data_IF_269116910016
#
_entry.id   IF_269116910016
#
_cell.length_a   1.000
_cell.length_b   1.000
_cell.length_c   1.000
_cell.angle_alpha   90.00
_cell.angle_beta   90.00
_cell.angle_gamma   90.00
#
_symmetry.space_group_name_H-M   'P 1'
#
loop_
_entity.id
_entity.type
_entity.pdbx_description
1 polymer ?
#
# COMPACT_ATOMS: atom_id res chain seq x y z
N UNK A 1 58.87 21.85 -29.01
CA UNK A 1 57.59 21.55 -29.02
C UNK A 1 57.04 20.02 -27.93
N UNK A 2 56.38 20.92 -27.00
CA UNK A 2 56.11 20.20 -25.90
C UNK A 2 54.26 19.21 -26.50
N UNK A 3 53.98 18.50 -26.10
CA UNK A 3 52.96 18.39 -26.90
C UNK A 3 52.05 17.54 -25.55
N UNK A 4 50.98 18.43 -25.27
CA UNK A 4 49.66 17.82 -23.82
C UNK A 4 49.22 17.27 -24.67
N UNK A 5 48.85 15.97 -23.73
CA UNK A 5 48.18 14.68 -23.61
C UNK A 5 46.89 15.40 -23.31
N UNK A 6 45.73 15.68 -23.18
CA UNK A 6 44.53 15.62 -23.25
C UNK A 6 43.82 14.00 -22.89
N UNK A 7 44.01 13.71 -21.49
CA UNK A 7 42.93 12.83 -21.01
C UNK A 7 42.00 12.82 -20.89
N UNK A 8 41.11 12.72 -21.32
CA UNK A 8 39.55 12.94 -21.45
C UNK A 8 39.15 11.76 -21.06
N UNK A 9 38.97 11.79 -19.31
CA UNK A 9 38.10 10.89 -18.47
C UNK A 9 36.74 10.57 -19.26
N UNK A 10 36.15 9.76 -19.65
CA UNK A 10 35.10 9.22 -19.83
C UNK A 10 34.62 8.80 -18.25
N UNK A 11 33.36 9.30 -17.97
CA UNK A 11 32.94 9.40 -16.37
C UNK A 11 31.79 8.14 -17.17
N UNK A 12 31.97 7.11 -17.25
CA UNK A 12 30.29 5.84 -17.04
C UNK A 12 29.70 5.87 -16.37
N UNK A 13 28.70 7.14 -15.92
CA UNK A 13 27.78 7.07 -15.21
C UNK A 13 27.16 5.48 -15.12
N UNK A 14 27.06 4.64 -14.27
CA UNK A 14 26.35 3.34 -14.26
C UNK A 14 24.89 3.87 -13.86
N UNK A 15 24.27 3.53 -14.86
CA UNK A 15 22.70 4.13 -14.52
C UNK A 15 22.32 2.56 -13.59
N UNK A 16 22.36 2.91 -12.24
CA UNK A 16 21.66 1.48 -11.50
C UNK A 16 19.85 1.97 -11.57
N UNK A 17 19.43 1.17 -12.34
CA UNK A 17 18.24 0.79 -12.44
C UNK A 17 17.57 -0.11 -11.38
N UNK A 18 17.41 0.66 -10.72
CA UNK A 18 16.42 0.03 -8.78
C UNK A 18 15.34 -0.62 -9.22
N UNK A 19 15.27 -2.55 -9.57
CA UNK A 19 14.48 -2.61 -9.59
C UNK A 19 13.28 -2.39 -8.40
N UNK A 20 12.44 -2.45 -8.26
CA UNK A 20 11.21 -2.13 -7.41
C UNK A 20 10.77 -3.68 -6.89
N UNK A 21 11.13 -4.28 -6.01
CA UNK A 21 10.73 -5.63 -5.44
C UNK A 21 9.53 -5.71 -4.72
N UNK A 22 8.53 -6.73 -5.02
CA UNK A 22 7.15 -6.14 -4.15
C UNK A 22 7.49 -7.84 -3.51
N UNK A 23 7.06 -7.62 -1.80
CA UNK A 23 6.99 -8.30 -1.14
C UNK A 23 4.68 -8.50 -0.79
N UNK A 24 4.55 -10.08 -0.56
CA UNK A 24 3.22 -10.30 0.26
C UNK A 24 2.80 -9.89 1.38
N UNK A 25 2.36 -8.91 1.20
CA UNK A 25 1.73 -7.92 2.42
C UNK A 25 1.63 -9.01 3.64
N UNK A 26 0.97 -10.30 3.09
CA UNK A 26 0.89 -11.05 4.28
C UNK A 26 1.91 -11.74 5.42
N UNK A 27 3.17 -11.42 5.18
CA UNK A 27 4.24 -11.04 5.70
C UNK A 27 4.48 -10.42 6.71
N UNK A 28 3.61 -9.09 6.82
CA UNK A 28 3.38 -7.82 7.33
C UNK A 28 2.24 -8.30 8.74
N UNK A 29 2.63 -7.43 10.14
CA UNK A 29 1.54 -7.16 10.92
C UNK A 29 0.20 -6.74 10.25
N UNK A 30 -1.00 -6.87 10.71
CA UNK A 30 -2.24 -6.83 9.68
C UNK A 30 -2.78 -6.09 11.30
N UNK A 31 -2.85 -4.69 11.16
CA UNK A 31 -3.69 -3.64 12.66
C UNK A 31 -5.21 -3.51 12.17
N UNK A 32 -6.05 -3.52 13.49
CA UNK A 32 -7.40 -3.30 13.17
C UNK A 32 -8.20 -4.15 13.19
N UNK A 33 -8.09 -5.57 13.22
CA UNK A 33 -8.86 -6.58 13.24
C UNK A 33 -9.42 -7.08 14.73
N UNK A 34 -10.33 -6.92 14.83
CA UNK A 34 -11.25 -7.83 16.25
C UNK A 34 -11.07 -9.12 16.26
N UNK A 35 -10.98 -10.17 15.10
CA UNK A 35 -10.57 -11.02 15.38
C UNK A 35 -10.08 -12.05 14.07
N UNK A 36 -8.90 -13.09 13.82
CA UNK A 36 -8.86 -14.13 12.71
C UNK A 36 -9.46 -14.55 11.92
N UNK A 37 -10.77 -14.82 12.82
CA UNK A 37 -11.87 -15.97 12.28
C UNK A 37 -12.32 -14.95 10.98
N UNK A 38 -12.03 -14.48 10.32
CA UNK A 38 -12.81 -13.88 8.89
C UNK A 38 -12.86 -14.68 7.72
N UNK A 39 -13.28 -14.91 6.72
CA UNK A 39 -13.43 -15.49 4.83
C UNK A 39 -12.18 -15.32 4.78
N UNK A 40 -11.82 -13.90 4.45
CA UNK A 40 -10.51 -13.61 4.35
C UNK A 40 -9.60 -12.71 5.09
N UNK A 41 -8.48 -12.17 5.09
CA UNK A 41 -7.01 -11.68 5.40
C UNK A 41 -8.04 -10.53 5.71
N UNK A 42 -8.31 -9.96 4.77
CA UNK A 42 -8.70 -8.10 4.86
C UNK A 42 -9.91 -8.30 5.19
N UNK A 43 -10.84 -8.72 5.45
CA UNK A 43 -12.07 -8.82 5.99
C UNK A 43 -12.01 -8.38 7.53
N UNK A 44 -13.37 -7.37 8.08
CA UNK A 44 -13.17 -7.05 9.33
C UNK A 44 -14.17 -8.36 10.26
N UNK A 45 -15.25 -8.44 9.72
CA UNK A 45 -16.18 -8.95 10.39
C UNK A 45 -15.95 -10.91 10.34
N UNK A 46 -15.90 -11.17 11.90
CA UNK A 46 -16.08 -12.60 11.91
C UNK A 46 -17.29 -13.61 11.08
N UNK A 47 -16.49 -14.82 10.14
CA UNK A 47 -17.49 -15.42 9.29
C UNK A 47 -18.20 -16.15 10.14
N UNK A 48 -19.14 -16.27 11.29
CA UNK A 48 -19.71 -16.29 12.22
C UNK A 48 -21.15 -15.78 11.65
N UNK A 49 -20.65 -14.78 11.51
CA UNK A 49 -21.68 -13.51 11.16
C UNK A 49 -22.68 -13.42 9.78
N UNK A 50 -21.82 -14.24 9.24
CA UNK A 50 -22.79 -14.73 7.55
C UNK A 50 -24.17 -14.93 7.13
N UNK A 51 -24.59 -16.06 8.50
CA UNK A 51 -25.93 -16.39 8.42
C UNK A 51 -26.42 -15.87 9.15
N UNK A 52 -26.52 -15.25 9.87
CA UNK A 52 -27.35 -14.46 11.18
C UNK A 52 -27.12 -12.81 10.60
N UNK A 53 -26.28 -12.67 9.47
CA UNK A 53 -26.25 -10.89 9.19
C UNK A 53 -27.02 -10.84 8.04
N UNK A 54 -28.16 -9.15 7.91
CA UNK A 54 -28.79 -8.88 6.07
C UNK A 54 -27.36 -9.11 5.76
N UNK A 55 -28.01 -9.55 4.53
CA UNK A 55 -26.91 -9.14 3.55
C UNK A 55 -25.91 -7.93 3.20
N UNK A 56 -26.99 -6.60 3.29
CA UNK A 56 -26.27 -5.58 3.03
C UNK A 56 -25.56 -5.29 4.30
N UNK A 57 -25.15 -5.45 5.20
CA UNK A 57 -24.68 -5.36 6.40
C UNK A 57 -23.75 -6.32 6.25
N UNK A 58 -24.02 -7.18 6.02
CA UNK A 58 -22.75 -8.39 5.95
C UNK A 58 -21.44 -8.22 4.66
N UNK A 59 -22.56 -8.16 3.15
CA UNK A 59 -21.44 -6.65 2.30
C UNK A 59 -20.36 -5.94 2.62
N UNK A 60 -20.79 -4.81 3.35
CA UNK A 60 -20.65 -3.72 3.77
C UNK A 60 -19.50 -4.06 4.64
N UNK A 61 -19.68 -4.87 5.65
CA UNK A 61 -18.63 -5.26 6.75
C UNK A 61 -17.51 -5.80 5.93
N UNK A 62 -17.66 -6.60 4.80
CA UNK A 62 -16.50 -7.21 4.16
C UNK A 62 -15.70 -6.26 3.34
N UNK A 63 -15.90 -4.52 3.75
CA UNK A 63 -14.85 -4.31 3.24
C UNK A 63 -13.64 -3.87 4.49
N UNK A 64 -12.45 -3.11 3.79
CA UNK A 64 -11.24 -3.69 4.59
C UNK A 64 -11.36 -2.59 5.18
N UNK A 65 -12.19 -1.47 5.71
CA UNK A 65 -11.87 -0.09 6.78
C UNK A 65 -11.49 -0.21 7.86
N UNK A 66 -10.50 0.50 8.38
CA UNK A 66 -9.64 0.62 9.29
C UNK A 66 -8.99 -0.61 9.53
N UNK A 67 -8.43 -1.51 8.46
CA UNK A 67 -7.31 -2.27 8.65
C UNK A 67 -5.95 -1.62 7.69
N UNK A 68 -5.10 -2.09 8.82
CA UNK A 68 -3.90 -1.45 8.16
C UNK A 68 -2.58 -2.18 8.62
N UNK A 69 -1.75 -2.81 7.24
CA UNK A 69 -0.07 -3.04 7.29
C UNK A 69 0.56 -2.32 8.07
N UNK A 70 1.32 -3.15 8.90
CA UNK A 70 2.34 -1.99 9.68
C UNK A 70 3.66 -2.64 8.99
N UNK A 71 4.55 -1.89 8.70
CA UNK A 71 6.13 -2.46 8.22
C UNK A 71 7.43 -1.57 8.18
N UNK A 72 8.34 -1.93 8.21
CA UNK A 72 9.51 -1.36 8.00
C UNK A 72 10.48 -0.98 6.94
N UNK A 73 10.84 0.11 6.01
CA UNK A 73 11.64 -0.09 5.02
C UNK A 73 12.72 1.30 5.03
N UNK A 74 13.83 0.59 4.66
CA UNK A 74 14.63 1.88 4.16
C UNK A 74 14.94 2.25 2.98
N UNK A 75 13.52 1.91 2.06
CA UNK A 75 13.59 2.09 0.72
C UNK A 75 13.47 2.95 0.04
N UNK A 76 13.85 3.97 -0.81
CA UNK A 76 13.88 5.21 -1.15
C UNK A 76 12.33 5.47 -1.92
N UNK A 77 11.64 4.42 -2.08
CA UNK A 77 10.51 4.74 -2.62
C UNK A 77 9.41 3.33 -2.14
N UNK A 78 8.16 3.62 -1.84
CA UNK A 78 7.13 2.60 -1.67
C UNK A 78 6.09 2.90 -2.56
N UNK A 79 6.27 1.39 -3.21
CA UNK A 79 4.73 1.03 -4.09
C UNK A 79 4.04 0.01 -3.36
N UNK A 80 2.24 -0.32 -4.14
CA UNK A 80 1.69 -0.96 -3.85
C UNK A 80 1.03 -1.63 -4.96
N UNK A 81 0.68 -3.09 -5.10
CA UNK A 81 -0.02 -3.72 -5.97
C UNK A 81 -1.04 -3.87 -5.21
N UNK A 82 -2.69 -4.03 -5.59
CA UNK A 82 -3.83 -4.38 -4.52
C UNK A 82 -4.74 -4.63 -5.59
N UNK A 83 -5.51 -5.80 -5.31
CA UNK A 83 -6.74 -5.81 -6.12
C UNK A 83 -7.91 -5.29 -4.72
N UNK A 84 -9.33 -5.00 -5.48
CA UNK A 84 -10.29 -5.14 -4.36
C UNK A 84 -11.89 -5.52 -5.07
N UNK A 85 -12.72 -6.29 -4.46
CA UNK A 85 -13.36 -7.04 -4.79
C UNK A 85 -14.56 -6.94 -5.67
N UNK A 86 -15.23 -5.36 -5.56
CA UNK A 86 -16.27 -5.01 -5.74
C UNK A 86 -15.95 -4.27 -7.09
N UNK A 87 -14.70 -3.58 -6.98
CA UNK A 87 -14.10 -2.25 -8.13
C UNK A 87 -15.80 -1.46 -7.87
N UNK A 88 -15.62 -0.95 -6.45
CA UNK A 88 -16.52 0.02 -6.38
C UNK A 88 -16.77 1.72 -7.39
N UNK A 89 -18.21 2.08 -7.48
CA UNK A 89 -17.95 3.37 -7.74
C UNK A 89 -19.19 4.07 -7.09
N UNK A 90 -18.61 5.19 -6.77
CA UNK A 90 -19.82 6.02 -6.01
C UNK A 90 -20.08 7.61 -6.55
N UNK A 91 -21.20 8.52 -6.48
CA UNK A 91 -21.48 9.79 -6.86
C UNK A 91 -20.74 11.07 -6.01
N UNK A 92 -20.61 10.18 -4.71
CA UNK A 92 -20.27 10.93 -3.67
C UNK A 92 -18.85 10.95 -2.69
N UNK A 93 -18.28 10.19 -3.45
CA UNK A 93 -17.00 9.77 -3.25
C UNK A 93 -15.71 9.63 -4.05
N UNK A 94 -14.81 9.87 -4.38
CA UNK A 94 -13.62 9.63 -4.87
C UNK A 94 -12.97 8.54 -4.89
N UNK A 95 -12.89 7.65 -5.90
CA UNK A 95 -11.96 6.28 -6.32
C UNK A 95 -11.03 6.27 -5.40
N UNK A 96 -10.15 7.10 -5.04
CA UNK A 96 -9.28 7.15 -4.01
C UNK A 96 -9.99 6.98 -2.74
N UNK A 97 -10.69 7.58 -1.89
CA UNK A 97 -11.28 7.61 -1.08
C UNK A 97 -12.05 5.93 -0.48
N UNK A 98 -12.80 5.33 -2.03
CA UNK A 98 -13.51 4.28 -2.22
C UNK A 98 -12.51 2.81 -1.62
N UNK A 99 -11.63 2.70 -2.90
CA UNK A 99 -10.24 1.64 -3.30
C UNK A 99 -8.80 1.88 -3.35
N UNK A 100 -8.53 3.17 -2.64
CA UNK A 100 -7.22 3.81 -2.51
C UNK A 100 -6.83 3.57 -1.29
N UNK A 101 -5.14 3.29 -1.12
CA UNK A 101 -4.52 2.86 0.15
C UNK A 101 -3.80 4.65 0.67
N UNK A 102 -3.64 4.35 1.74
CA UNK A 102 -3.50 5.68 2.56
C UNK A 102 -2.35 5.05 3.25
N UNK A 103 -0.74 5.72 3.26
CA UNK A 103 0.48 5.79 3.61
C UNK A 103 0.63 6.31 4.76
N UNK A 104 1.19 5.88 6.04
CA UNK A 104 1.62 7.04 7.18
C UNK A 104 3.03 6.48 7.15
N UNK A 105 3.90 7.45 7.68
CA UNK A 105 5.12 7.03 8.27
C UNK A 105 5.45 7.35 9.70
N UNK A 106 6.44 6.61 10.29
CA UNK A 106 6.00 7.56 12.07
C UNK A 106 7.56 8.07 11.88
N UNK A 107 7.71 9.48 12.60
CA UNK A 107 7.53 10.53 12.64
C UNK A 107 7.83 11.40 14.06
N UNK A 108 9.18 11.09 14.60
CA UNK A 108 8.89 11.99 15.97
C UNK A 108 7.72 10.78 17.13
N UNK A 109 7.50 10.08 17.16
CA UNK A 109 6.28 9.20 17.75
C UNK A 109 5.21 9.53 16.92
N UNK A 110 4.89 10.69 15.85
CA UNK A 110 3.34 10.60 15.59
C UNK A 110 3.49 10.05 13.79
N UNK A 111 2.49 9.34 13.60
CA UNK A 111 2.00 9.31 12.08
C UNK A 111 1.61 10.44 11.37
N UNK A 112 2.69 10.39 10.43
CA UNK A 112 2.46 11.87 9.26
C UNK A 112 2.25 11.09 7.93
N UNK A 113 1.01 11.67 7.45
CA UNK A 113 0.60 11.58 6.00
C UNK A 113 1.81 11.16 5.14
N UNK A 114 1.92 10.23 4.44
CA UNK A 114 2.97 9.88 3.43
C UNK A 114 2.80 10.40 2.36
N UNK A 115 1.88 9.50 1.75
CA UNK A 115 0.95 9.70 0.08
C UNK A 115 -0.10 8.53 -0.02
N UNK A 116 -0.85 8.38 -0.93
CA UNK A 116 -1.76 7.80 -1.55
C UNK A 116 -1.13 7.35 -2.36
N UNK A 117 -2.15 5.58 -2.73
CA UNK A 117 -2.04 4.60 -3.61
C UNK A 117 -3.69 4.87 -4.32
N UNK A 118 -3.69 5.59 -5.46
CA UNK A 118 -4.39 6.55 -6.40
C UNK A 118 -5.00 4.51 -7.12
N UNK A 119 -6.28 4.15 -7.06
CA UNK A 119 -7.13 3.30 -7.97
C UNK A 119 -7.38 3.83 -9.66
N UNK A 120 -6.72 2.19 -10.03
CA UNK A 120 -6.95 2.87 -11.28
C UNK A 120 -8.83 1.76 -12.18
N UNK A 121 -8.59 0.84 -11.24
CA UNK A 121 -9.93 -0.21 -11.44
C UNK A 121 -10.00 -1.26 -10.23
N UNK A 122 -9.73 -2.47 -10.73
CA UNK A 122 -10.06 -3.72 -9.98
C UNK A 122 -8.75 -4.28 -9.23
N UNK A 123 -8.26 -3.65 -10.64
CA UNK A 123 -6.25 -4.10 -10.62
C UNK A 123 -5.62 -3.11 -10.18
N UNK A 124 -5.12 -3.06 -9.07
CA UNK A 124 -3.84 -1.51 -9.05
C UNK A 124 -2.70 -1.51 -8.83
N UNK A 125 -2.19 -0.65 -9.27
CA UNK A 125 -0.67 -0.31 -9.02
C UNK A 125 -0.25 1.19 -8.60
N UNK A 126 0.14 1.68 -7.81
CA UNK A 126 0.97 2.65 -7.83
C UNK A 126 2.17 3.05 -6.82
N UNK A 127 3.14 3.68 -7.12
CA UNK A 127 3.77 4.49 -6.37
C UNK A 127 3.27 5.57 -5.38
N UNK A 128 3.45 5.18 -4.24
CA UNK A 128 2.93 6.33 -3.15
C UNK A 128 3.76 6.88 -3.18
N UNK A 129 5.00 6.86 -2.34
CA UNK A 129 6.10 7.91 -1.88
C UNK A 129 7.52 7.21 -3.21
N UNK A 130 8.10 8.13 -3.33
CA UNK A 130 9.41 8.40 -4.07
C UNK A 130 10.41 9.24 -3.45
N UNK A 131 11.52 9.14 -4.02
CA UNK A 131 12.79 10.39 -3.66
C UNK A 131 13.06 10.09 -2.16
N UNK A 132 12.87 9.53 -1.42
CA UNK A 132 12.76 8.77 -0.10
C UNK A 132 14.45 8.72 0.55
N UNK A 133 14.98 9.39 1.48
CA UNK A 133 16.38 8.83 2.12
C UNK A 133 15.98 7.49 2.40
N UNK A 134 17.44 6.94 1.89
CA UNK A 134 17.84 5.62 2.39
C UNK A 134 17.65 5.02 3.93
N UNK A 135 16.79 5.79 4.93
CA UNK A 135 16.78 5.48 6.34
C UNK A 135 15.73 4.26 6.80
N UNK A 136 15.85 3.80 7.85
CA UNK A 136 14.79 2.94 8.09
C UNK A 136 13.55 3.48 8.71
N UNK A 137 12.67 3.61 8.37
CA UNK A 137 11.59 4.00 8.87
C UNK A 137 10.35 2.88 9.20
N UNK A 138 9.35 3.31 9.90
CA UNK A 138 8.07 2.49 10.09
C UNK A 138 7.09 3.33 9.80
N UNK A 139 6.34 2.21 8.87
CA UNK A 139 5.34 2.86 8.13
C UNK A 139 4.12 1.97 8.68
N UNK A 140 2.75 2.80 8.43
CA UNK A 140 1.52 2.52 8.18
C UNK A 140 0.64 2.39 7.20
N UNK A 141 0.16 1.15 6.40
CA UNK A 141 -0.62 1.14 5.42
C UNK A 141 -1.80 1.03 5.28
N UNK A 142 -2.66 2.07 5.53
CA UNK A 142 -4.00 1.91 5.35
C UNK A 142 -4.98 1.75 4.24
N UNK A 143 -5.91 0.10 4.72
CA UNK A 143 -7.10 -0.38 3.27
C UNK A 143 -8.15 0.32 2.88
N UNK A 144 -8.51 0.05 1.83
CA UNK A 144 -9.84 0.81 1.42
C UNK A 144 -10.97 1.04 2.07
N UNK A 145 -11.84 1.57 2.12
CA UNK A 145 -12.59 1.94 2.99
C UNK A 145 -13.82 1.44 2.62
N UNK A 146 -14.43 1.54 1.80
CA UNK A 146 -15.38 0.91 0.72
C UNK A 146 -15.41 0.04 -0.32
N UNK A 147 -14.27 -0.50 -0.42
CA UNK A 147 -14.14 -2.19 -0.94
C UNK A 147 -13.13 -2.90 -0.13
N UNK A 148 -13.38 -4.25 -0.22
CA UNK A 148 -12.61 -5.49 0.61
C UNK A 148 -11.26 -5.65 -0.56
N UNK A 149 -10.20 -5.04 0.13
CA UNK A 149 -8.96 -5.66 -0.47
C UNK A 149 -8.81 -7.54 -0.27
N UNK A 150 -8.43 -7.83 -1.54
CA UNK A 150 -8.53 -9.04 -1.83
C UNK A 150 -6.92 -9.75 -1.84
N UNK A 151 -6.04 -9.16 -2.55
CA UNK A 151 -4.73 -9.28 -2.60
C UNK A 151 -4.00 -7.61 -2.06
N UNK A 152 -3.00 -7.79 -1.86
CA UNK A 152 -1.43 -6.63 -1.20
C UNK A 152 -0.38 -6.97 -1.79
N UNK A 153 0.20 -6.51 -2.04
CA UNK A 153 1.80 -6.26 -2.26
C UNK A 153 2.76 -4.81 -2.17
N UNK A 154 3.66 -4.37 -1.39
CA UNK A 154 4.21 -3.29 -1.29
C UNK A 154 5.64 -3.81 -1.34
#
# INVERSE_FOLDING_TARGET
>A
MRTRILLMGLLLAAVANAQTIYHDASAFPLLGKATESTLTRYERLPDSLQNISRKPLWDLGRNSAGLAVRFRSNSTSISAKWEVRNNMSMNHMTPTGIKGLDLYCLQDGKWIFAGSGRPQGKINKATIVSNMLPEEREYLLYLSLYDGVTSLSI
#
